data_IF_305736207742
#
_entry.id   IF_305736207742
#
_cell.length_a   1.000
_cell.length_b   1.000
_cell.length_c   1.000
_cell.angle_alpha   90.00
_cell.angle_beta   90.00
_cell.angle_gamma   90.00
#
_symmetry.space_group_name_H-M   'P 1'
#
loop_
_entity.id
_entity.type
_entity.pdbx_description
1 polymer ?
#
# COMPACT_ATOMS: atom_id res chain seq x y z
N UNK A 1 -11.16 -6.39 -4.16
CA UNK A 1 -12.19 -7.23 -3.51
C UNK A 1 -13.01 -5.93 -2.17
N UNK A 2 -13.78 -6.19 -2.10
CA UNK A 2 -14.65 -5.00 -1.15
C UNK A 2 -14.00 -5.60 0.41
N UNK A 3 -13.40 -4.50 0.82
CA UNK A 3 -12.96 -3.90 1.74
C UNK A 3 -14.06 -4.88 3.09
N UNK A 4 -13.15 -5.67 3.86
CA UNK A 4 -14.03 -6.68 4.99
C UNK A 4 -14.26 -5.60 5.93
N UNK A 5 -13.97 -4.46 6.20
CA UNK A 5 -14.26 -3.28 7.31
C UNK A 5 -13.69 -2.38 6.68
N UNK A 6 -14.63 -1.13 7.21
CA UNK A 6 -14.80 0.26 6.60
C UNK A 6 -13.32 0.92 7.39
N UNK A 7 -12.90 1.86 6.62
CA UNK A 7 -11.88 2.34 7.45
C UNK A 7 -12.55 3.51 8.89
N UNK A 8 -13.40 3.53 8.83
CA UNK A 8 -13.86 4.16 10.35
C UNK A 8 -13.94 3.17 11.49
N UNK A 9 -14.49 2.06 10.70
CA UNK A 9 -14.21 0.98 11.95
C UNK A 9 -13.18 0.57 12.78
N UNK A 10 -12.21 0.46 11.49
CA UNK A 10 -10.45 0.41 11.85
C UNK A 10 -10.25 1.03 12.92
N UNK A 11 -10.41 2.36 12.38
CA UNK A 11 -9.57 3.65 13.32
C UNK A 11 -10.42 3.46 14.74
N UNK A 12 -11.59 3.21 14.60
CA UNK A 12 -12.40 3.29 16.23
C UNK A 12 -11.45 2.00 17.10
N UNK A 13 -11.21 0.84 16.27
CA UNK A 13 -10.98 -0.25 17.18
C UNK A 13 -8.92 -0.15 17.07
N UNK A 14 -8.35 0.93 16.49
CA UNK A 14 -6.94 1.23 16.76
C UNK A 14 -7.05 1.98 18.02
N UNK A 15 -8.22 2.48 18.17
CA UNK A 15 -7.99 3.71 19.18
C UNK A 15 -8.47 3.23 20.47
N UNK A 16 -9.03 2.19 20.52
CA UNK A 16 -9.56 1.41 21.57
C UNK A 16 -8.29 0.53 21.95
N UNK A 17 -7.53 -0.14 21.14
CA UNK A 17 -6.53 -0.56 21.56
C UNK A 17 -5.36 0.13 22.30
N UNK A 18 -5.21 1.21 21.65
CA UNK A 18 -4.27 2.83 22.05
C UNK A 18 -4.42 2.65 23.15
N UNK A 19 -5.90 3.01 23.66
CA UNK A 19 -5.94 3.73 25.26
C UNK A 19 -5.98 2.61 26.01
N UNK A 20 -6.88 0.91 25.86
CA UNK A 20 -6.11 -0.08 26.28
C UNK A 20 -4.82 -0.27 26.69
N UNK A 21 -4.28 0.04 25.89
CA UNK A 21 -2.61 -0.13 26.07
C UNK A 21 -1.68 0.98 27.19
N UNK A 22 -2.51 2.27 27.53
CA UNK A 22 -2.35 3.04 27.91
C UNK A 22 -2.66 2.85 29.45
N UNK A 23 -4.01 3.28 29.63
CA UNK A 23 -4.79 2.90 30.77
C UNK A 23 -4.45 1.88 31.42
N UNK A 24 -4.49 0.47 30.98
CA UNK A 24 -3.84 -1.33 31.67
C UNK A 24 -2.40 -1.38 31.64
N UNK A 25 -1.47 -0.77 31.16
CA UNK A 25 -0.18 -0.95 31.15
C UNK A 25 0.13 -2.21 30.15
N UNK A 26 -1.28 -2.48 29.52
CA UNK A 26 -0.80 -3.86 29.23
C UNK A 26 0.10 -4.46 27.98
N UNK A 27 0.23 -5.16 27.42
CA UNK A 27 0.76 -5.76 26.48
C UNK A 27 0.14 -5.77 25.37
N UNK A 28 0.46 -4.65 23.76
CA UNK A 28 -0.11 -5.10 22.56
C UNK A 28 -1.06 -6.13 22.31
N UNK A 29 -0.43 -7.36 22.80
CA UNK A 29 -1.40 -8.81 22.50
C UNK A 29 -2.80 -8.48 23.02
N UNK A 30 -2.41 -8.33 24.71
CA UNK A 30 -3.66 -8.25 25.72
C UNK A 30 -4.71 -7.44 25.52
N UNK A 31 -4.11 -6.06 24.54
CA UNK A 31 -4.86 -4.99 24.31
C UNK A 31 -5.91 -5.90 22.78
N UNK A 32 -5.10 -6.34 21.67
CA UNK A 32 -5.83 -6.66 20.59
C UNK A 32 -7.13 -7.52 21.42
N UNK A 33 -6.21 -8.79 22.08
CA UNK A 33 -7.11 -9.93 22.22
C UNK A 33 -8.48 -9.45 22.80
N UNK A 34 -8.72 -8.66 23.72
CA UNK A 34 -9.68 -8.13 24.28
C UNK A 34 -10.45 -7.45 23.41
N UNK A 35 -10.25 -6.66 22.61
CA UNK A 35 -10.47 -5.76 21.87
C UNK A 35 -11.42 -5.96 20.86
N UNK A 36 -10.35 -7.33 20.09
CA UNK A 36 -11.43 -8.58 19.34
C UNK A 36 -12.64 -9.14 19.80
N UNK A 37 -12.42 -9.12 21.02
CA UNK A 37 -13.85 -10.26 21.50
C UNK A 37 -15.07 -9.26 21.98
N UNK A 38 -14.00 -7.63 22.27
CA UNK A 38 -15.49 -6.71 22.19
C UNK A 38 -16.44 -6.28 21.53
N UNK A 39 -14.97 -6.28 20.29
CA UNK A 39 -15.59 -6.06 18.67
C UNK A 39 -16.45 -7.19 18.21
N UNK A 40 -16.71 -8.61 18.90
CA UNK A 40 -17.45 -9.39 18.08
C UNK A 40 -16.92 -10.56 17.64
N UNK A 41 -15.50 -11.03 17.82
CA UNK A 41 -14.78 -11.96 17.58
C UNK A 41 -13.97 -11.80 16.73
N UNK A 42 -13.16 -10.53 16.43
CA UNK A 42 -12.19 -10.20 15.91
C UNK A 42 -10.84 -10.61 15.55
N UNK A 43 -10.45 -11.56 14.85
CA UNK A 43 -8.89 -11.81 15.08
C UNK A 43 -7.95 -11.20 15.88
N UNK A 44 -7.29 -11.50 17.40
CA UNK A 44 -6.26 -10.47 17.81
C UNK A 44 -4.82 -10.53 16.29
N UNK A 45 -4.57 -11.19 15.90
CA UNK A 45 -3.68 -10.94 14.98
C UNK A 45 -4.54 -10.21 13.93
N UNK A 46 -5.40 -10.08 13.52
CA UNK A 46 -5.83 -8.40 12.55
C UNK A 46 -5.79 -7.79 13.44
N UNK A 47 -5.87 -7.67 14.45
CA UNK A 47 -6.09 -6.15 15.25
C UNK A 47 -4.71 -5.59 15.00
N UNK A 48 -3.69 -6.80 15.73
CA UNK A 48 -2.27 -6.57 16.22
C UNK A 48 -1.92 -6.04 14.71
N UNK A 49 -2.13 -6.62 13.25
CA UNK A 49 -1.62 -6.01 12.32
C UNK A 49 -1.77 -4.62 11.82
N UNK A 50 -3.12 -4.04 12.09
CA UNK A 50 -3.64 -3.08 11.84
C UNK A 50 -2.91 -1.94 13.16
N UNK A 51 -2.72 -2.02 14.01
CA UNK A 51 -2.09 -1.20 15.16
C UNK A 51 -0.86 -1.55 14.97
N UNK A 52 0.10 -2.56 14.38
CA UNK A 52 1.24 -1.87 13.23
C UNK A 52 1.65 -1.57 12.58
N UNK A 53 1.10 -1.72 11.34
CA UNK A 53 0.71 -0.70 10.32
C UNK A 53 0.35 1.09 10.49
N UNK A 54 -0.44 1.18 11.64
CA UNK A 54 -0.65 2.59 12.18
C UNK A 54 0.46 3.22 13.13
N UNK A 55 1.24 2.43 13.73
CA UNK A 55 2.43 3.06 14.13
C UNK A 55 3.56 3.59 13.37
N UNK A 56 3.81 2.34 12.01
CA UNK A 56 4.62 2.94 10.87
C UNK A 56 4.11 3.94 10.48
N UNK A 57 2.72 4.21 10.09
CA UNK A 57 1.89 5.10 9.64
C UNK A 57 2.00 6.78 10.32
N UNK A 58 2.24 6.43 11.41
CA UNK A 58 2.54 7.89 12.25
C UNK A 58 4.23 7.47 12.55
N UNK A 59 4.86 6.94 11.81
CA UNK A 59 6.34 7.13 12.47
C UNK A 59 7.17 6.81 13.91
N UNK A 60 5.82 5.71 14.32
CA UNK A 60 6.53 5.55 15.72
C UNK A 60 7.28 4.10 15.46
N UNK A 61 7.20 3.26 14.64
CA UNK A 61 7.73 2.28 14.55
C UNK A 61 8.76 2.18 12.82
N UNK A 62 9.63 1.55 12.62
CA UNK A 62 10.14 1.33 11.50
C UNK A 62 9.18 0.59 10.56
N UNK A 63 9.14 0.78 9.33
CA UNK A 63 8.45 -0.21 8.03
C UNK A 63 8.38 0.80 7.29
N UNK A 64 7.41 0.15 6.21
CA UNK A 64 6.87 1.35 4.93
C UNK A 64 5.65 1.17 5.40
N UNK A 65 5.45 2.86 5.24
CA UNK A 65 4.24 3.37 5.20
C UNK A 65 3.18 2.66 4.61
N UNK A 66 2.14 3.05 4.79
CA UNK A 66 0.67 2.68 3.51
C UNK A 66 0.76 3.76 2.52
N UNK A 67 1.18 5.37 3.10
CA UNK A 67 1.39 6.32 2.13
C UNK A 67 2.37 6.09 0.86
N UNK A 68 3.82 5.74 1.87
CA UNK A 68 4.61 5.13 0.78
C UNK A 68 4.80 3.60 -0.09
N UNK A 69 3.81 3.00 0.47
CA UNK A 69 3.57 1.68 -0.50
C UNK A 69 2.51 2.00 -1.49
N UNK A 70 1.26 2.94 -1.53
CA UNK A 70 0.56 3.53 -2.61
C UNK A 70 1.37 4.26 -3.65
N UNK A 71 2.62 5.04 -3.08
CA UNK A 71 3.27 5.49 -4.16
C UNK A 71 3.80 4.41 -4.83
N UNK A 72 4.62 3.82 -4.40
CA UNK A 72 5.97 2.92 -5.13
C UNK A 72 5.04 2.23 -5.95
N UNK A 73 3.47 2.04 -5.78
CA UNK A 73 2.83 0.77 -6.33
C UNK A 73 2.28 2.08 -7.75
N UNK A 74 2.19 3.45 -7.95
CA UNK A 74 1.93 4.14 -8.34
C UNK A 74 2.85 4.64 -9.57
N UNK A 75 3.98 4.69 -9.02
CA UNK A 75 5.05 5.07 -9.69
C UNK A 75 5.97 3.59 -10.61
N UNK A 76 5.30 2.28 -10.38
CA UNK A 76 5.87 1.41 -10.77
C UNK A 76 4.84 1.14 -12.09
N UNK A 77 3.68 1.93 -11.87
CA UNK A 77 2.68 1.42 -13.03
C UNK A 77 2.96 2.46 -13.78
N UNK A 78 3.53 4.06 -13.88
CA UNK A 78 3.66 5.24 -14.64
C UNK A 78 5.17 4.61 -15.20
N UNK A 79 5.94 3.97 -15.02
CA UNK A 79 7.19 3.66 -15.59
C UNK A 79 7.10 2.21 -16.47
N UNK A 80 6.41 1.59 -15.78
CA UNK A 80 5.88 0.52 -17.14
C UNK A 80 5.08 1.17 -18.32
N UNK A 81 4.37 2.03 -18.01
CA UNK A 81 3.30 3.20 -19.23
C UNK A 81 4.65 3.77 -19.85
N UNK A 82 5.24 4.20 -19.07
CA UNK A 82 6.98 5.06 -19.66
C UNK A 82 7.79 3.72 -20.49
N UNK A 83 8.24 2.96 -20.09
CA UNK A 83 8.55 1.73 -21.00
C UNK A 83 7.97 1.21 -21.82
N UNK A 84 6.78 1.28 -22.03
CA UNK A 84 6.00 0.72 -23.49
C UNK A 84 5.80 1.90 -24.60
N UNK A 85 6.12 3.16 -23.99
CA UNK A 85 5.85 4.47 -24.77
C UNK A 85 7.13 4.50 -25.25
N UNK A 86 7.91 4.54 -24.22
CA UNK A 86 9.61 4.48 -25.65
C UNK A 86 9.68 2.93 -25.93
N UNK A 87 9.44 2.27 -26.19
CA UNK A 87 9.38 1.04 -26.73
C UNK A 87 8.74 1.29 -28.67
N UNK A 88 7.69 2.15 -27.92
CA UNK A 88 7.11 2.06 -29.18
C UNK A 88 7.25 3.05 -30.41
N UNK A 89 8.00 4.44 -29.49
CA UNK A 89 8.75 5.35 -30.22
C UNK A 89 10.16 4.64 -30.95
N UNK A 90 10.53 4.25 -30.30
CA UNK A 90 11.55 3.29 -30.62
C UNK A 90 11.62 2.58 -32.27
N UNK A 91 10.51 1.79 -31.56
CA UNK A 91 10.10 1.22 -33.06
C UNK A 91 9.85 1.89 -34.54
N UNK A 92 9.22 3.00 -33.83
CA UNK A 92 8.58 4.26 -35.13
C UNK A 92 9.58 5.01 -35.59
N UNK A 93 10.69 5.38 -34.67
CA UNK A 93 11.89 6.21 -35.58
C UNK A 93 13.01 5.19 -35.94
N UNK A 94 13.20 3.48 -35.91
CA UNK A 94 14.08 2.81 -36.34
C UNK A 94 13.20 2.50 -38.18
N UNK A 95 11.75 2.51 -37.91
CA UNK A 95 10.88 2.52 -39.30
C UNK A 95 11.59 3.53 -39.92
N UNK A 96 10.98 4.57 -39.62
CA UNK A 96 11.76 5.85 -39.97
C UNK A 96 12.94 5.82 -40.93
N UNK A 97 13.87 5.70 -40.23
CA UNK A 97 15.46 5.23 -40.67
C UNK A 97 15.10 4.55 -41.67
N UNK A 98 14.72 3.12 -41.30
CA UNK A 98 15.44 2.35 -42.72
C UNK A 98 14.45 3.10 -43.69
N UNK A 99 13.05 4.05 -43.84
CA UNK A 99 12.58 3.81 -45.04
C UNK A 99 13.85 5.20 -45.98
N UNK A 100 14.30 6.21 -44.71
CA UNK A 100 15.30 7.53 -45.72
C UNK A 100 16.04 6.23 -46.28
N UNK A 101 17.03 5.28 -45.36
CA UNK A 101 17.90 4.77 -46.34
C UNK A 101 17.41 3.82 -47.82
N UNK A 102 16.01 3.80 -48.07
CA UNK A 102 15.41 2.89 -49.43
C UNK A 102 16.28 3.64 -50.22
N UNK A 103 16.72 3.56 -51.10
CA UNK A 103 16.95 4.49 -52.85
C UNK A 103 15.80 4.58 -52.85
N UNK A 104 15.25 6.16 -53.32
CA UNK A 104 13.76 6.44 -53.98
C UNK A 104 14.20 5.90 -55.77
N UNK A 105 14.13 4.98 -56.38
CA UNK A 105 13.38 4.66 -57.58
C UNK A 105 12.49 5.73 -58.30
N UNK A 106 13.18 6.64 -59.01
CA UNK A 106 12.21 8.20 -59.46
C UNK A 106 11.89 7.39 -61.07
#
# INVERSE_FOLDING_TARGET
MPQKYTPEFKARALKLIEERVRAEQCSAWVACTAVGEALGGISPHTLRNWWKQDRVDHGEAPGLSTAEAEEIKKLRRENLELRRANEILRKASAFFAAELDRPTTR
#
